data_IF_809689208203
#
_entry.id   IF_809689208203
#
_cell.length_a   1.000
_cell.length_b   1.000
_cell.length_c   1.000
_cell.angle_alpha   90.00
_cell.angle_beta   90.00
_cell.angle_gamma   90.00
#
_symmetry.space_group_name_H-M   'P 1'
#
loop_
_entity.id
_entity.type
_entity.pdbx_description
1 polymer ?
#
# COMPACT_ATOMS: atom_id res chain seq x y z
N UNK A 1 -60.58 -9.90 -24.16
CA UNK A 1 -59.14 -10.26 -24.18
C UNK A 1 -58.35 -9.90 -22.50
N UNK A 2 -58.34 -11.28 -22.00
CA UNK A 2 -58.34 -10.83 -20.48
C UNK A 2 -57.31 -10.50 -19.77
N UNK A 3 -57.91 -9.20 -19.01
CA UNK A 3 -56.64 -8.62 -18.21
C UNK A 3 -55.92 -9.65 -17.25
N UNK A 4 -55.85 -10.69 -16.84
CA UNK A 4 -55.08 -11.63 -16.12
C UNK A 4 -54.15 -12.58 -17.25
N UNK A 5 -54.00 -12.05 -18.34
CA UNK A 5 -53.03 -12.67 -19.57
C UNK A 5 -51.88 -11.59 -19.74
N UNK A 6 -52.58 -10.11 -19.75
CA UNK A 6 -51.74 -8.94 -19.76
C UNK A 6 -50.83 -8.75 -18.38
N UNK A 7 -51.43 -9.16 -17.19
CA UNK A 7 -50.55 -8.76 -15.70
C UNK A 7 -49.65 -9.73 -16.01
N UNK A 8 -49.88 -11.14 -16.07
CA UNK A 8 -48.66 -12.24 -16.01
C UNK A 8 -47.74 -11.87 -16.98
N UNK A 9 -47.43 -11.24 -18.50
CA UNK A 9 -46.90 -11.16 -19.12
C UNK A 9 -45.91 -9.91 -18.69
N UNK A 10 -46.86 -8.78 -18.51
CA UNK A 10 -45.29 -7.65 -17.49
C UNK A 10 -44.42 -7.97 -16.67
N UNK A 11 -45.45 -9.06 -15.73
CA UNK A 11 -44.56 -9.45 -14.71
C UNK A 11 -43.79 -10.42 -14.89
N UNK A 12 -43.67 -10.98 -16.03
CA UNK A 12 -42.66 -12.01 -16.61
C UNK A 12 -41.33 -11.01 -17.49
N UNK A 13 -41.90 -10.15 -17.80
CA UNK A 13 -40.87 -9.32 -18.32
C UNK A 13 -40.09 -8.13 -17.70
N UNK A 14 -40.92 -7.98 -16.39
CA UNK A 14 -40.16 -7.19 -15.51
C UNK A 14 -39.28 -8.30 -14.39
N UNK A 15 -39.46 -9.18 -14.50
CA UNK A 15 -38.47 -10.28 -13.64
C UNK A 15 -37.48 -10.44 -14.55
N UNK A 16 -37.42 -10.62 -15.85
CA UNK A 16 -36.65 -11.07 -16.67
C UNK A 16 -35.58 -9.87 -16.90
N UNK A 17 -35.85 -8.03 -16.89
CA UNK A 17 -35.16 -7.00 -17.33
C UNK A 17 -34.57 -7.06 -15.90
N UNK A 18 -34.83 -7.08 -14.75
CA UNK A 18 -34.30 -7.36 -13.39
C UNK A 18 -32.82 -8.00 -13.36
N UNK A 19 -33.87 -9.56 -14.06
CA UNK A 19 -32.28 -10.69 -13.48
C UNK A 19 -31.14 -9.98 -14.67
N UNK A 20 -31.37 -9.45 -16.14
CA UNK A 20 -30.22 -9.15 -17.11
C UNK A 20 -29.67 -7.82 -16.50
N UNK A 21 -30.25 -6.94 -15.56
CA UNK A 21 -29.23 -5.68 -14.86
C UNK A 21 -28.78 -6.32 -13.81
N UNK A 22 -28.97 -7.48 -12.98
CA UNK A 22 -28.05 -7.88 -12.07
C UNK A 22 -26.80 -8.63 -12.67
N UNK A 23 -26.87 -9.52 -13.77
CA UNK A 23 -25.73 -9.75 -13.95
C UNK A 23 -24.53 -9.01 -14.49
N UNK A 24 -24.60 -7.62 -15.24
CA UNK A 24 -23.94 -6.62 -15.69
C UNK A 24 -22.64 -5.91 -14.59
N UNK A 25 -22.73 -7.04 -13.34
CA UNK A 25 -22.40 -5.88 -12.33
C UNK A 25 -20.57 -6.49 -11.37
N UNK A 26 -20.64 -7.62 -12.07
CA UNK A 26 -19.62 -8.42 -10.88
C UNK A 26 -18.44 -8.98 -12.34
N UNK A 27 -18.70 -8.46 -13.36
CA UNK A 27 -17.43 -9.26 -14.31
C UNK A 27 -16.33 -8.50 -14.58
N UNK A 28 -16.20 -7.43 -14.69
CA UNK A 28 -14.74 -6.58 -14.97
C UNK A 28 -13.33 -6.94 -14.62
N UNK A 29 -13.79 -6.35 -12.91
CA UNK A 29 -12.93 -6.14 -12.09
C UNK A 29 -12.05 -7.91 -12.23
N UNK A 30 -12.82 -9.22 -11.71
CA UNK A 30 -12.18 -10.36 -12.12
C UNK A 30 -11.53 -11.16 -13.63
N UNK A 31 -12.34 -10.59 -14.27
CA UNK A 31 -11.80 -10.78 -15.75
C UNK A 31 -10.49 -9.81 -16.10
N UNK A 32 -10.14 -8.66 -15.33
CA UNK A 32 -8.69 -7.95 -15.40
C UNK A 32 -7.82 -8.44 -15.24
N UNK A 33 -7.65 -8.62 -13.74
CA UNK A 33 -6.99 -9.05 -13.06
C UNK A 33 -6.06 -10.48 -13.10
N UNK A 34 -6.85 -11.37 -14.24
CA UNK A 34 -6.56 -12.86 -14.75
C UNK A 34 -5.73 -12.65 -15.85
N UNK A 35 -5.94 -11.89 -16.92
CA UNK A 35 -5.63 -11.49 -18.06
C UNK A 35 -4.28 -11.06 -18.76
N UNK A 36 -3.36 -10.67 -17.42
CA UNK A 36 -2.04 -10.32 -17.86
C UNK A 36 -1.50 -11.32 -17.98
N UNK A 37 -0.19 -11.35 -18.98
CA UNK A 37 0.39 -12.86 -19.54
C UNK A 37 1.61 -12.92 -18.31
N UNK A 38 1.28 -12.09 -17.33
CA UNK A 38 2.17 -11.58 -16.41
C UNK A 38 2.32 -11.59 -15.21
N UNK A 39 2.69 -11.98 -13.67
CA UNK A 39 2.37 -11.78 -12.89
C UNK A 39 4.12 -11.07 -11.70
N UNK A 40 3.50 -10.47 -11.15
CA UNK A 40 4.45 -9.31 -10.07
C UNK A 40 4.82 -10.58 -8.79
N UNK A 41 6.38 -10.34 -8.37
CA UNK A 41 6.61 -10.87 -6.97
C UNK A 41 7.61 -9.99 -6.71
N UNK A 42 7.84 -9.65 -5.11
CA UNK A 42 8.17 -9.25 -4.28
C UNK A 42 9.60 -9.73 -3.99
N UNK A 43 10.74 -9.39 -4.16
CA UNK A 43 11.93 -9.47 -4.22
C UNK A 43 12.52 -9.10 -2.43
N UNK A 44 12.63 -8.61 -2.58
CA UNK A 44 13.07 -7.57 -1.02
C UNK A 44 12.54 -6.31 -0.74
N UNK A 45 12.28 -6.13 0.36
CA UNK A 45 12.35 -4.61 1.02
C UNK A 45 13.60 -3.72 1.50
N UNK A 46 13.51 -2.91 1.48
CA UNK A 46 14.23 -2.13 2.31
C UNK A 46 13.91 -1.22 2.42
N UNK A 47 13.58 -0.82 4.29
CA UNK A 47 13.53 0.24 4.49
C UNK A 47 14.39 1.47 5.01
N UNK A 48 14.10 2.62 5.38
CA UNK A 48 15.18 3.48 5.94
C UNK A 48 13.98 4.36 6.89
N UNK A 49 14.78 4.50 7.93
CA UNK A 49 14.21 5.57 8.84
C UNK A 49 14.61 6.54 8.38
N UNK A 50 13.56 7.83 8.74
CA UNK A 50 13.53 9.62 8.36
C UNK A 50 14.87 10.15 8.67
N UNK A 51 14.32 9.78 10.26
CA UNK A 51 15.67 10.28 11.71
C UNK A 51 16.70 10.04 11.20
N UNK A 52 17.09 8.73 11.56
CA UNK A 52 18.36 8.50 11.54
C UNK A 52 19.16 8.07 10.32
N UNK A 53 18.40 8.12 9.09
CA UNK A 53 18.68 7.46 7.77
C UNK A 53 19.33 5.84 8.25
N UNK A 54 19.10 5.27 9.13
CA UNK A 54 19.47 3.69 8.82
C UNK A 54 18.49 2.88 8.17
N UNK A 55 18.86 1.64 7.64
CA UNK A 55 18.21 0.82 6.46
C UNK A 55 18.28 -0.53 7.32
N UNK A 56 17.23 -1.02 6.56
CA UNK A 56 17.19 -2.66 6.87
C UNK A 56 15.90 -3.28 6.15
N UNK A 57 15.54 -4.38 6.68
CA UNK A 57 14.41 -5.41 6.67
C UNK A 57 13.16 -5.30 7.18
N UNK A 58 13.39 -4.39 8.83
CA UNK A 58 12.23 -4.08 9.27
C UNK A 58 12.67 -2.44 10.07
N UNK A 59 11.39 -1.94 10.18
CA UNK A 59 11.00 -0.59 10.27
C UNK A 59 11.15 -0.40 11.73
N UNK A 60 12.06 0.59 12.52
CA UNK A 60 12.25 1.25 14.01
C UNK A 60 11.76 2.46 13.26
N UNK A 61 10.61 3.08 13.55
CA UNK A 61 9.83 4.56 12.84
C UNK A 61 9.62 5.01 14.53
N UNK A 62 10.85 6.40 13.81
CA UNK A 62 11.11 7.14 15.44
C UNK A 62 9.62 8.14 15.25
N UNK A 63 8.98 8.24 16.29
CA UNK A 63 7.57 9.32 15.96
C UNK A 63 7.94 10.75 16.10
N UNK A 64 9.10 11.46 16.75
CA UNK A 64 9.86 12.60 17.00
C UNK A 64 11.35 12.41 17.39
N UNK A 65 11.71 13.40 16.95
CA UNK A 65 13.81 13.45 16.38
C UNK A 65 13.80 15.11 17.19
N UNK A 66 14.79 15.04 18.26
CA UNK A 66 15.24 16.15 18.43
C UNK A 66 16.25 16.96 17.22
N UNK A 67 16.10 17.60 16.61
CA UNK A 67 17.20 17.79 15.93
C UNK A 67 17.67 19.57 16.07
N UNK A 68 19.28 19.93 16.31
CA UNK A 68 19.97 20.94 16.67
C UNK A 68 19.76 21.87 15.27
N UNK A 69 19.24 23.17 15.56
CA UNK A 69 19.35 24.16 14.51
C UNK A 69 19.50 25.04 15.30
N UNK A 70 20.52 26.24 14.23
CA UNK A 70 21.07 27.62 15.07
C UNK A 70 20.18 28.59 14.60
N UNK A 71 19.41 29.04 15.92
CA UNK A 71 18.52 30.08 15.71
C UNK A 71 18.97 31.33 16.26
N UNK A 72 19.34 32.12 15.94
CA UNK A 72 20.69 33.44 16.43
C UNK A 72 21.45 33.61 16.80
N UNK A 73 22.22 32.40 16.44
CA UNK A 73 23.48 32.32 16.50
C UNK A 73 23.65 31.12 18.33
N UNK A 74 22.45 30.64 18.46
CA UNK A 74 21.87 29.76 19.45
C UNK A 74 21.30 28.62 18.99
N UNK A 75 22.82 27.12 19.71
CA UNK A 75 21.77 25.72 18.98
C UNK A 75 20.85 25.90 19.59
N UNK A 76 19.66 25.20 19.30
CA UNK A 76 18.45 24.72 19.81
C UNK A 76 17.80 24.00 19.56
N UNK A 77 17.49 22.86 20.58
CA UNK A 77 16.76 21.70 19.97
C UNK A 77 15.06 21.07 19.55
N UNK A 78 14.98 21.42 18.38
CA UNK A 78 13.80 21.38 17.77
C UNK A 78 12.94 20.15 17.15
N UNK A 79 12.00 19.99 18.05
CA UNK A 79 11.18 18.73 17.85
C UNK A 79 10.88 18.72 16.29
N UNK A 80 11.45 17.68 15.52
CA UNK A 80 11.03 17.26 14.15
C UNK A 80 10.85 16.00 13.67
N UNK A 81 9.75 16.03 12.82
CA UNK A 81 8.57 14.42 12.50
C UNK A 81 9.35 14.30 10.93
N UNK A 82 9.50 13.19 10.86
CA UNK A 82 10.36 12.53 9.26
C UNK A 82 9.51 11.66 9.06
N UNK A 83 9.48 11.60 7.53
CA UNK A 83 8.47 10.39 6.58
C UNK A 83 9.74 9.54 6.61
N UNK A 84 9.45 8.32 6.57
CA UNK A 84 10.13 6.94 6.68
C UNK A 84 9.67 6.69 5.12
N UNK A 85 11.18 5.91 4.71
CA UNK A 85 10.92 5.58 3.29
C UNK A 85 11.29 4.21 2.63
N UNK A 86 10.72 3.93 1.67
CA UNK A 86 10.93 2.09 1.82
C UNK A 86 11.05 2.20 -0.19
N UNK A 87 12.32 1.11 -0.42
CA UNK A 87 12.04 0.19 -1.27
C UNK A 87 11.58 -1.19 -1.86
N UNK A 88 10.77 -1.46 -2.46
CA UNK A 88 10.51 -2.64 -3.17
C UNK A 88 11.31 -3.17 -4.22
N UNK A 89 12.31 -3.92 -4.75
CA UNK A 89 12.41 -4.64 -5.68
C UNK A 89 11.30 -6.06 -6.05
N UNK A 90 10.80 -5.53 -7.17
CA UNK A 90 9.68 -6.19 -7.95
C UNK A 90 10.04 -6.74 -8.99
N UNK A 91 10.20 -8.25 -9.25
CA UNK A 91 9.82 -9.24 -10.10
C UNK A 91 9.06 -9.17 -11.09
N UNK A 92 9.00 -8.85 -12.22
CA UNK A 92 7.90 -9.18 -13.37
C UNK A 92 7.99 -10.59 -14.09
N UNK A 93 7.25 -11.45 -14.01
CA UNK A 93 7.61 -13.15 -14.61
C UNK A 93 6.63 -13.36 -15.20
N UNK A 94 6.63 -14.23 -16.41
CA UNK A 94 6.03 -14.39 -17.51
C UNK A 94 4.87 -15.38 -16.74
N UNK A 95 3.51 -15.59 -17.13
CA UNK A 95 2.95 -16.78 -16.56
C UNK A 95 3.28 -18.27 -17.76
N UNK A 96 3.55 -18.07 -18.71
CA UNK A 96 3.87 -18.79 -19.30
C UNK A 96 5.41 -18.72 -20.34
N UNK A 97 6.13 -19.73 -19.68
CA UNK A 97 7.99 -19.50 -19.65
C UNK A 97 7.55 -20.20 -21.47
N UNK A 98 6.91 -20.62 -21.86
CA UNK A 98 7.13 -20.64 -23.18
C UNK A 98 6.69 -20.34 -24.45
N UNK A 99 6.47 -19.09 -24.15
CA UNK A 99 5.50 -18.14 -24.97
C UNK A 99 6.93 -17.09 -25.11
N UNK A 100 7.25 -16.18 -26.28
CA UNK A 100 8.58 -15.39 -26.41
C UNK A 100 8.06 -14.12 -25.87
N UNK A 101 8.59 -13.66 -24.54
CA UNK A 101 8.09 -12.43 -24.34
C UNK A 101 8.57 -10.89 -25.11
N UNK A 102 7.76 -10.38 -24.53
CA UNK A 102 7.70 -8.98 -25.80
C UNK A 102 7.52 -7.81 -25.19
N UNK A 103 8.19 -6.55 -25.40
CA UNK A 103 7.65 -5.04 -24.51
C UNK A 103 6.65 -4.96 -24.18
N UNK A 104 5.62 -5.00 -24.99
CA UNK A 104 3.90 -4.87 -24.94
C UNK A 104 3.70 -6.13 -23.32
N UNK A 105 4.78 -7.15 -22.41
CA UNK A 105 4.27 -7.53 -21.42
C UNK A 105 4.98 -6.48 -20.03
N UNK A 106 5.77 -5.88 -20.52
CA UNK A 106 6.24 -4.61 -19.35
C UNK A 106 5.27 -4.55 -18.54
N UNK A 107 5.36 -4.50 -17.47
CA UNK A 107 4.34 -3.68 -16.26
C UNK A 107 4.82 -2.30 -15.98
N UNK A 108 3.52 -1.38 -15.49
CA UNK A 108 3.96 -0.31 -15.40
C UNK A 108 3.10 -0.51 -13.83
N UNK A 109 3.68 -0.14 -12.80
CA UNK A 109 3.60 0.42 -11.59
C UNK A 109 2.49 1.59 -11.07
N UNK A 110 1.44 2.46 -10.95
CA UNK A 110 1.35 3.42 -10.72
C UNK A 110 0.72 3.67 -9.24
N UNK A 111 0.49 2.77 -8.40
CA UNK A 111 -0.04 2.72 -6.78
C UNK A 111 0.24 2.12 -6.25
N UNK A 112 0.04 2.54 -5.13
CA UNK A 112 0.48 1.35 -4.00
C UNK A 112 -0.42 1.97 -2.76
N UNK A 113 -1.14 1.18 -2.16
CA UNK A 113 -1.58 0.96 -0.89
C UNK A 113 -0.87 0.44 0.73
N UNK A 114 -0.86 1.22 1.64
CA UNK A 114 -0.16 1.01 2.82
C UNK A 114 -1.75 0.67 3.66
N UNK A 115 -1.26 -0.04 4.47
CA UNK A 115 -2.43 -0.89 5.62
C UNK A 115 -1.37 -1.35 6.84
N UNK A 116 -1.93 -0.88 7.95
CA UNK A 116 -1.36 -1.25 9.26
C UNK A 116 -2.33 -2.48 10.04
N UNK A 117 -1.55 -3.42 10.15
CA UNK A 117 -2.38 -4.47 11.05
C UNK A 117 -1.41 -4.92 12.56
N UNK A 118 -1.98 -5.17 13.26
CA UNK A 118 -1.40 -5.54 14.80
C UNK A 118 -1.98 -7.50 14.73
N UNK A 119 -0.72 -8.57 15.22
CA UNK A 119 -0.58 -9.76 15.91
C UNK A 119 -1.95 -10.13 16.54
N UNK A 120 -2.44 -8.89 17.52
CA UNK A 120 -2.96 -9.43 18.61
C UNK A 120 -4.52 -8.66 18.82
N UNK A 121 -5.01 -8.47 17.16
CA UNK A 121 -6.24 -8.40 16.87
C UNK A 121 -6.95 -6.66 16.79
N UNK A 122 -6.11 -6.10 17.82
CA UNK A 122 -6.14 -4.91 17.92
C UNK A 122 -6.07 -3.82 16.70
N UNK A 123 -7.28 -3.57 15.73
CA UNK A 123 -6.83 -2.61 14.39
C UNK A 123 -7.77 -1.62 13.91
N UNK A 124 -8.37 -1.05 15.05
CA UNK A 124 -8.68 0.07 14.55
C UNK A 124 -7.72 1.37 14.19
N UNK A 125 -8.13 1.30 13.40
CA UNK A 125 -7.39 2.77 12.97
C UNK A 125 -7.98 3.80 13.58
N UNK A 126 -5.96 4.95 13.74
CA UNK A 126 -6.70 5.97 14.72
C UNK A 126 -6.65 5.88 16.39
N UNK A 127 -6.81 3.97 16.55
CA UNK A 127 -6.85 3.90 18.08
C UNK A 127 -5.76 2.97 18.16
N UNK A 128 -5.30 1.93 17.57
CA UNK A 128 -5.11 1.00 17.53
C UNK A 128 -3.73 0.71 16.83
N UNK A 129 -3.73 1.00 15.64
CA UNK A 129 -2.67 1.21 14.37
C UNK A 129 -3.01 2.39 13.96
N UNK A 130 -1.95 3.25 13.21
CA UNK A 130 -2.34 4.24 12.23
C UNK A 130 -3.02 3.99 10.91
N UNK A 131 -3.72 5.27 10.57
CA UNK A 131 -4.67 4.98 9.27
C UNK A 131 -3.80 4.44 8.27
N UNK A 132 -4.31 3.59 7.53
CA UNK A 132 -3.75 3.45 6.15
C UNK A 132 -4.12 4.18 4.80
N UNK A 133 -3.19 4.08 3.88
CA UNK A 133 -3.26 5.38 2.72
C UNK A 133 -2.48 5.22 1.65
N UNK A 134 -2.91 5.81 0.05
CA UNK A 134 -2.57 4.86 -0.96
C UNK A 134 -1.83 6.59 -1.19
N UNK A 135 -0.64 5.93 -2.46
CA UNK A 135 0.20 6.92 -2.60
C UNK A 135 0.25 6.48 -4.56
N UNK A 136 0.84 7.21 -4.68
CA UNK A 136 1.28 7.37 -6.18
C UNK A 136 2.99 6.86 -6.90
N UNK A 137 3.43 5.85 -7.51
CA UNK A 137 4.63 6.39 -8.30
C UNK A 137 4.77 5.41 -9.62
N UNK A 138 5.42 5.55 -10.31
CA UNK A 138 5.54 5.26 -11.66
C UNK A 138 6.72 4.87 -11.82
N UNK A 139 6.87 3.34 -11.80
CA UNK A 139 7.95 2.65 -12.42
C UNK A 139 6.75 1.71 -13.60
N UNK A 140 8.19 1.59 -14.56
CA UNK A 140 7.97 0.26 -15.65
C UNK A 140 8.80 -0.64 -15.39
N UNK A 141 8.00 -2.40 -15.56
CA UNK A 141 9.26 -3.25 -15.50
C UNK A 141 9.03 -3.85 -16.24
N UNK A 142 10.40 -4.32 -17.39
CA UNK A 142 9.90 -5.47 -18.51
C UNK A 142 9.94 -6.87 -17.80
N UNK A 143 9.30 -7.34 -18.76
CA UNK A 143 9.18 -9.09 -17.88
C UNK A 143 10.21 -9.59 -18.34
N UNK A 144 10.34 -10.42 -17.33
CA UNK A 144 11.65 -11.21 -16.57
C UNK A 144 12.86 -10.40 -16.43
N UNK A 145 12.78 -8.88 -15.94
CA UNK A 145 13.34 -8.26 -15.32
C UNK A 145 12.89 -8.08 -13.69
N UNK A 146 13.86 -7.43 -13.21
CA UNK A 146 13.60 -6.82 -11.56
C UNK A 146 13.16 -5.22 -12.18
N UNK A 147 12.55 -4.59 -10.95
CA UNK A 147 12.54 -2.84 -11.06
C UNK A 147 12.12 -2.52 -9.40
N UNK A 148 13.00 -1.17 -9.27
CA UNK A 148 12.81 -0.90 -7.77
C UNK A 148 11.88 0.24 -7.85
N UNK A 149 10.82 0.26 -6.94
CA UNK A 149 9.48 0.91 -6.43
C UNK A 149 10.15 2.10 -5.22
N UNK A 150 10.27 2.55 -5.24
CA UNK A 150 10.43 3.73 -3.93
C UNK A 150 9.14 4.29 -3.62
N UNK A 151 9.04 4.20 -2.14
CA UNK A 151 7.66 4.83 -1.68
C UNK A 151 7.88 5.37 -0.16
N UNK A 152 6.80 6.04 0.04
CA UNK A 152 6.64 6.67 1.55
C UNK A 152 5.90 5.44 2.41
N UNK A 153 6.59 4.85 3.15
CA UNK A 153 6.15 3.65 4.20
C UNK A 153 5.33 4.33 5.51
N UNK A 154 5.72 5.69 6.06
CA UNK A 154 5.22 5.91 6.94
C UNK A 154 5.14 7.62 6.83
N UNK A 155 4.35 8.71 6.49
CA UNK A 155 4.34 9.68 6.14
C UNK A 155 4.77 10.27 7.69
N UNK A 156 4.82 11.83 7.46
CA UNK A 156 5.38 12.35 9.26
C UNK A 156 3.57 13.13 9.39
N UNK A 157 2.69 13.07 8.69
CA UNK A 157 1.33 13.48 9.30
C UNK A 157 0.68 12.28 10.00
N UNK A 158 0.85 11.12 9.57
CA UNK A 158 0.72 9.71 10.43
C UNK A 158 1.08 9.77 11.64
N UNK A 159 2.70 10.59 11.98
CA UNK A 159 3.30 9.90 13.22
C UNK A 159 2.50 11.53 14.05
N UNK A 160 1.64 12.39 13.26
CA UNK A 160 1.17 13.73 14.19
C UNK A 160 -0.19 13.24 14.79
N UNK A 161 -0.74 12.03 14.09
CA UNK A 161 -1.67 11.65 14.53
C UNK A 161 -1.87 10.66 15.73
N UNK A 162 -2.98 10.53 16.22
CA UNK A 162 -2.92 8.88 17.09
C UNK A 162 -3.07 8.07 16.63
N UNK A 163 -2.90 6.43 16.54
CA UNK A 163 -2.51 6.58 18.13
C UNK A 163 -0.80 7.12 17.92
N UNK A 164 -0.18 7.23 17.11
CA UNK A 164 1.65 7.73 17.49
C UNK A 164 1.93 8.93 17.65
N UNK A 165 1.19 9.99 17.63
CA UNK A 165 1.01 11.29 18.66
C UNK A 165 1.45 10.63 20.21
N UNK A 166 0.45 9.68 20.56
CA UNK A 166 0.40 9.39 21.62
C UNK A 166 1.96 8.97 22.41
N UNK A 167 2.94 8.38 21.43
CA UNK A 167 4.13 7.73 21.60
C UNK A 167 4.84 8.79 22.16
N UNK A 168 5.17 10.32 21.89
CA UNK A 168 5.41 11.38 22.11
C UNK A 168 6.13 11.78 23.21
N UNK A 169 7.60 11.83 23.72
CA UNK A 169 7.90 12.05 24.72
C UNK A 169 7.71 10.53 25.86
N UNK A 170 7.96 9.50 25.46
CA UNK A 170 7.71 8.57 26.33
C UNK A 170 9.06 7.52 26.38
N UNK A 171 10.09 8.28 26.06
CA UNK A 171 11.46 7.92 25.83
C UNK A 171 11.40 6.53 25.77
N UNK A 172 10.83 6.31 24.77
CA UNK A 172 11.11 4.87 24.13
C UNK A 172 10.40 3.44 24.91
N UNK A 173 9.59 3.75 26.03
CA UNK A 173 9.07 2.62 26.85
C UNK A 173 7.67 2.46 26.33
N UNK A 174 7.06 2.82 25.54
CA UNK A 174 6.13 2.68 24.66
C UNK A 174 6.53 2.21 23.08
N UNK A 175 5.75 0.80 22.73
CA UNK A 175 5.95 0.99 21.08
C UNK A 175 4.78 0.24 20.48
N UNK A 176 4.50 0.51 19.66
CA UNK A 176 3.17 -0.11 18.50
C UNK A 176 3.67 -0.73 17.62
N UNK A 177 3.58 -2.34 17.66
CA UNK A 177 4.17 -3.23 16.68
C UNK A 177 3.03 -3.63 16.04
N UNK A 178 3.28 -3.25 14.46
CA UNK A 178 2.44 -3.40 13.26
C UNK A 178 3.39 -4.28 12.37
N UNK A 179 2.49 -4.60 11.97
CA UNK A 179 2.67 -5.35 9.72
C UNK A 179 2.36 -4.51 9.40
N UNK A 180 3.26 -3.70 8.68
CA UNK A 180 2.47 -2.75 7.28
C UNK A 180 2.39 -3.92 5.83
N UNK A 181 0.88 -3.90 5.52
CA UNK A 181 0.88 -4.64 4.25
C UNK A 181 1.03 -3.62 3.24
N UNK A 182 1.63 -3.97 2.36
CA UNK A 182 1.99 -2.89 0.97
C UNK A 182 1.57 -3.49 -0.06
N UNK A 183 0.57 -2.82 -0.96
CA UNK A 183 0.02 -3.41 -2.32
C UNK A 183 0.12 -2.71 -3.32
N UNK A 184 0.80 -3.11 -4.20
CA UNK A 184 1.22 -2.69 -5.46
C UNK A 184 0.15 -3.07 -6.72
N UNK A 185 -0.37 -1.88 -7.09
CA UNK A 185 -1.24 -2.00 -8.27
C UNK A 185 -0.59 -1.42 -9.80
N UNK A 186 -0.45 -2.14 -10.85
CA UNK A 186 0.01 -1.80 -12.09
C UNK A 186 -0.83 -2.69 -13.05
N UNK A 187 -0.36 -2.21 -14.04
CA UNK A 187 -1.36 -2.76 -15.63
C UNK A 187 0.02 -3.34 -16.34
N UNK A 188 -0.13 -4.43 -17.43
CA UNK A 188 0.29 -4.28 -18.18
C UNK A 188 0.21 -2.76 -19.45
N UNK A 189 0.83 -3.50 -20.65
CA UNK A 189 0.70 -2.41 -22.04
C UNK A 189 -0.78 -2.45 -22.84
N UNK A 190 -1.19 -3.56 -22.53
CA UNK A 190 -2.77 -4.08 -22.73
C UNK A 190 -3.35 -3.63 -22.01
N UNK A 191 -3.48 -3.11 -20.63
CA UNK A 191 -3.82 -2.54 -19.93
C UNK A 191 -5.00 -3.34 -18.91
N UNK A 192 -4.64 -4.14 -18.99
CA UNK A 192 -4.74 -5.30 -17.78
C UNK A 192 -3.89 -5.75 -16.19
N UNK A 193 -4.67 -5.77 -15.47
CA UNK A 193 -4.65 -4.92 -14.14
C UNK A 193 -3.68 -6.16 -12.85
N UNK A 194 -2.65 -6.10 -12.47
CA UNK A 194 -1.61 -6.95 -11.93
C UNK A 194 -1.65 -6.31 -10.60
N UNK A 195 -1.30 -7.11 -9.30
CA UNK A 195 -1.07 -6.48 -8.15
C UNK A 195 -0.30 -7.91 -7.33
N UNK A 196 0.66 -6.90 -6.19
CA UNK A 196 1.09 -7.62 -5.47
C UNK A 196 1.07 -7.31 -4.06
N UNK A 197 1.08 -7.96 -3.10
CA UNK A 197 0.90 -7.54 -1.57
C UNK A 197 1.89 -8.32 -0.85
N UNK A 198 3.16 -7.20 -0.48
CA UNK A 198 4.11 -8.24 0.40
C UNK A 198 3.75 -7.28 2.03
N UNK A 199 4.70 -7.62 3.04
CA UNK A 199 4.86 -7.09 4.29
C UNK A 199 5.73 -6.64 5.07
N UNK A 200 6.02 -5.70 5.71
CA UNK A 200 7.11 -5.07 6.73
C UNK A 200 6.89 -4.79 7.92
N UNK A 201 8.00 -5.57 8.84
CA UNK A 201 7.27 -5.25 10.41
C UNK A 201 7.62 -4.00 10.60
N UNK A 202 6.97 -3.01 11.05
CA UNK A 202 6.93 -1.98 11.53
C UNK A 202 6.58 -1.32 13.13
N UNK A 203 7.53 -0.85 14.10
CA UNK A 203 7.58 -0.58 15.60
C UNK A 203 7.90 1.10 15.27
N UNK A 204 6.96 1.52 16.00
CA UNK A 204 6.98 2.61 16.61
C UNK A 204 6.93 3.25 17.87
N UNK A 205 8.26 4.12 17.88
CA UNK A 205 7.66 4.79 19.14
C UNK A 205 8.61 6.04 19.28
N UNK A 206 8.54 6.92 20.36
CA UNK A 206 9.85 7.62 20.51
C UNK A 206 11.29 7.08 20.56
N UNK A 207 11.88 6.97 20.12
CA UNK A 207 13.17 6.13 20.29
C UNK A 207 14.60 7.25 20.33
N UNK A 208 15.44 7.23 21.50
CA UNK A 208 16.37 7.71 22.25
C UNK A 208 16.42 9.02 21.04
N UNK A 209 16.67 10.01 20.70
CA UNK A 209 17.35 10.95 20.03
C UNK A 209 19.24 11.20 20.20
N UNK A 210 19.47 11.40 19.10
CA UNK A 210 20.84 11.68 18.79
C UNK A 210 21.42 12.52 20.19
N UNK A 211 22.33 12.30 21.19
CA UNK A 211 23.01 12.96 21.93
C UNK A 211 24.06 13.87 21.38
#
# INVERSE_FOLDING_TARGET
MNRRHILSTVTRLVAVAICVTAASGCGSEMLRTGRSPAYLTIEEFVVTNGASNNTGPNLLSDVQTLVEQQIGGQSVRVPTTFNDMAVATIAVTAKDPTRPTSPINSVTITRYRIAFRRVDGRNTPGVDVPFGWDGATSVTIPIGETGEVGFEIVRHSSKQEPPLRNLVNNGGVQFIYTIAEITFFGRDQNGNEVTVTGSVDVAFSDFGDPQ
#
